data_IF_796707164420
#
_entry.id   IF_796707164420
#
_cell.length_a   1.000
_cell.length_b   1.000
_cell.length_c   1.000
_cell.angle_alpha   90.00
_cell.angle_beta   90.00
_cell.angle_gamma   90.00
#
_symmetry.space_group_name_H-M   'P 1'
#
loop_
_entity.id
_entity.type
_entity.pdbx_description
1 polymer ?
#
# COMPACT_ATOMS: atom_id res chain seq x y z
N UNK A 1 12.23 -10.66 -6.87
CA UNK A 1 10.68 -10.37 -6.65
C UNK A 1 10.83 -10.69 -5.26
N UNK A 2 10.37 -9.69 -4.23
CA UNK A 2 9.73 -9.52 -3.13
C UNK A 2 8.67 -10.46 -2.95
N UNK A 3 8.63 -11.72 -2.14
CA UNK A 3 7.16 -12.80 -2.23
C UNK A 3 6.36 -12.02 -0.56
N UNK A 4 5.06 -12.29 -0.88
CA UNK A 4 4.44 -12.41 -0.07
C UNK A 4 4.25 -12.72 1.29
N UNK A 5 3.94 -12.53 2.05
CA UNK A 5 4.19 -12.74 3.91
C UNK A 5 2.65 -12.75 4.47
N UNK A 6 2.97 -14.15 5.34
CA UNK A 6 1.45 -14.03 5.96
C UNK A 6 2.27 -14.24 7.78
N UNK A 7 1.70 -14.81 8.81
CA UNK A 7 2.43 -15.34 9.92
C UNK A 7 2.60 -16.57 9.62
N UNK A 8 3.61 -17.01 10.18
CA UNK A 8 3.95 -18.44 10.43
C UNK A 8 3.03 -19.10 11.55
N UNK A 9 2.48 -19.02 12.69
CA UNK A 9 1.52 -19.12 13.08
C UNK A 9 0.32 -18.40 13.51
N UNK A 10 -0.73 -18.57 14.64
CA UNK A 10 -2.12 -18.06 15.16
C UNK A 10 -1.43 -17.16 16.30
N UNK A 11 -1.53 -16.28 17.03
CA UNK A 11 -1.24 -15.35 17.92
C UNK A 11 -2.60 -14.85 18.54
N UNK A 12 -3.18 -14.91 19.97
CA UNK A 12 -4.16 -13.93 20.39
C UNK A 12 -3.57 -12.78 21.43
N UNK A 13 -4.29 -11.41 21.74
CA UNK A 13 -4.00 -10.68 22.29
C UNK A 13 -5.76 -10.26 22.78
N UNK A 14 -5.61 -10.65 24.47
CA UNK A 14 -6.90 -10.02 25.00
C UNK A 14 -6.66 -8.67 26.10
N UNK A 15 -7.46 -7.70 25.68
CA UNK A 15 -7.47 -6.69 26.71
C UNK A 15 -8.99 -6.05 27.39
N UNK A 16 -9.11 -5.27 27.32
CA UNK A 16 -10.33 -3.94 27.56
C UNK A 16 -10.32 -3.06 26.27
N UNK A 17 -11.58 -3.02 25.85
CA UNK A 17 -12.15 -2.33 24.66
C UNK A 17 -11.75 -0.77 25.07
N UNK A 18 -11.35 0.18 24.23
CA UNK A 18 -11.43 1.53 24.60
C UNK A 18 -12.49 2.12 24.63
N UNK A 19 -13.32 1.69 23.76
CA UNK A 19 -14.54 2.64 23.94
C UNK A 19 -15.87 1.98 24.44
N UNK A 20 -15.85 0.56 24.37
CA UNK A 20 -16.69 0.19 24.65
C UNK A 20 -16.39 -0.59 26.74
N UNK A 21 -15.52 -0.81 26.78
CA UNK A 21 -14.99 -0.89 27.85
C UNK A 21 -15.39 -3.25 28.57
N UNK A 22 -15.67 -3.52 27.45
CA UNK A 22 -15.61 -4.56 27.15
C UNK A 22 -14.54 -5.38 27.16
N UNK A 23 -14.36 -6.83 27.47
CA UNK A 23 -13.05 -7.73 27.72
C UNK A 23 -12.87 -8.24 26.02
N UNK A 24 -12.00 -7.84 25.31
CA UNK A 24 -11.92 -8.56 24.04
C UNK A 24 -10.97 -8.98 23.84
N UNK A 25 -10.54 -9.89 23.03
CA UNK A 25 -9.91 -11.13 22.09
C UNK A 25 -9.96 -10.97 20.86
N UNK A 26 -8.56 -10.20 20.05
CA UNK A 26 -8.05 -10.49 18.83
C UNK A 26 -7.36 -12.03 18.49
N UNK A 27 -7.53 -12.52 17.47
CA UNK A 27 -6.46 -13.50 17.19
C UNK A 27 -6.73 -13.10 15.72
N UNK A 28 -5.07 -13.51 15.33
CA UNK A 28 -4.30 -12.99 14.01
C UNK A 28 -4.32 -14.69 13.46
N UNK A 29 -4.42 -14.91 12.75
CA UNK A 29 -4.03 -16.37 12.10
C UNK A 29 -3.38 -16.08 10.52
N UNK A 30 -2.37 -17.06 9.91
CA UNK A 30 -2.27 -17.37 8.62
C UNK A 30 -3.19 -17.12 7.78
N UNK A 31 -2.73 -16.44 6.59
CA UNK A 31 -4.03 -16.84 5.13
C UNK A 31 -3.35 -16.80 4.01
N UNK A 32 -4.46 -17.19 3.49
CA UNK A 32 -3.37 -17.87 1.64
C UNK A 32 -3.01 -16.85 1.31
N UNK A 33 -2.53 -16.90 -0.31
CA UNK A 33 -1.61 -15.98 -0.98
C UNK A 33 -3.20 -14.96 -1.24
N UNK A 34 -2.71 -13.37 -1.45
CA UNK A 34 -3.49 -12.64 -2.23
C UNK A 34 -4.96 -12.67 -1.48
N UNK A 35 -5.62 -13.49 -0.18
CA UNK A 35 -6.24 -12.74 0.91
C UNK A 35 -6.31 -11.24 1.22
N UNK A 36 -4.82 -10.79 1.31
CA UNK A 36 -4.73 -9.43 2.30
C UNK A 36 -5.54 -9.71 3.42
N UNK A 37 -5.80 -8.61 4.11
CA UNK A 37 -6.73 -8.02 5.75
C UNK A 37 -8.29 -8.62 5.26
N UNK A 38 -8.40 -9.80 6.32
CA UNK A 38 -9.71 -9.48 6.74
C UNK A 38 -9.99 -9.78 8.11
N UNK A 39 -11.38 -8.99 8.48
CA UNK A 39 -11.38 -9.17 10.38
C UNK A 39 -13.08 -9.40 10.18
N UNK A 40 -12.79 -10.75 10.61
CA UNK A 40 -13.84 -11.63 11.08
C UNK A 40 -14.52 -11.80 12.69
N UNK A 41 -16.11 -11.18 12.50
CA UNK A 41 -16.70 -10.86 13.95
C UNK A 41 -17.06 -12.18 14.69
N UNK A 42 -16.41 -12.76 15.26
CA UNK A 42 -16.86 -14.45 15.83
C UNK A 42 -18.31 -14.48 16.96
N UNK A 43 -18.36 -13.05 17.45
CA UNK A 43 -19.22 -13.25 18.64
C UNK A 43 -20.28 -13.05 17.80
N UNK A 44 -20.93 -13.13 16.49
CA UNK A 44 -22.33 -12.60 15.78
C UNK A 44 -22.26 -13.91 14.77
N UNK A 45 -23.40 -14.31 14.63
CA UNK A 45 -24.08 -15.21 13.93
C UNK A 45 -23.25 -15.46 12.35
N UNK A 46 -23.31 -16.69 11.99
CA UNK A 46 -23.04 -16.50 10.21
C UNK A 46 -21.15 -15.99 10.72
N UNK A 47 -20.47 -15.00 11.36
CA UNK A 47 -19.26 -14.90 11.48
C UNK A 47 -18.52 -14.31 10.34
N UNK A 48 -19.62 -12.86 10.33
CA UNK A 48 -19.33 -12.31 9.02
C UNK A 48 -18.06 -11.76 8.89
N UNK A 49 -17.47 -11.56 7.57
CA UNK A 49 -16.11 -10.97 7.15
C UNK A 49 -16.17 -9.63 6.53
N UNK A 50 -15.42 -9.20 6.94
CA UNK A 50 -15.44 -7.76 6.59
C UNK A 50 -13.69 -7.83 5.99
N UNK A 51 -13.54 -6.90 4.87
CA UNK A 51 -12.13 -6.67 3.96
C UNK A 51 -11.54 -5.48 4.21
N UNK A 52 -10.66 -5.35 5.15
CA UNK A 52 -10.14 -4.30 5.66
C UNK A 52 -9.45 -3.21 4.63
N UNK A 53 -10.11 -3.11 3.63
CA UNK A 53 -9.90 -1.74 3.08
C UNK A 53 -10.66 -0.83 2.97
N UNK A 54 -10.18 0.40 2.54
CA UNK A 54 -10.38 2.17 2.81
C UNK A 54 -12.28 2.26 2.63
N UNK A 55 -12.59 1.83 1.47
CA UNK A 55 -13.85 2.02 1.22
C UNK A 55 -14.86 1.11 2.32
N UNK A 56 -14.33 0.16 3.24
CA UNK A 56 -15.50 -0.58 4.21
C UNK A 56 -15.40 0.71 5.41
N UNK A 57 -14.33 1.27 5.14
CA UNK A 57 -14.44 2.28 6.60
C UNK A 57 -15.95 2.90 6.19
N UNK A 58 -16.67 3.42 7.41
CA UNK A 58 -17.83 3.50 7.84
C UNK A 58 -17.74 4.85 8.58
N UNK A 59 -16.58 4.99 9.63
CA UNK A 59 -16.94 6.19 9.99
C UNK A 59 -15.45 6.68 10.96
N UNK A 60 -14.98 7.39 10.91
CA UNK A 60 -13.53 8.14 11.37
C UNK A 60 -13.36 9.02 12.51
N UNK A 61 -14.78 8.75 13.16
CA UNK A 61 -14.90 9.78 14.60
C UNK A 61 -13.91 8.57 15.99
N UNK A 62 -13.08 9.03 15.76
CA UNK A 62 -12.08 8.77 17.49
C UNK A 62 -11.05 7.40 16.99
N UNK A 63 -10.99 7.02 15.77
CA UNK A 63 -10.82 5.59 15.62
C UNK A 63 -11.09 5.52 13.80
N UNK A 64 -10.64 4.38 13.68
CA UNK A 64 -10.78 3.54 12.10
C UNK A 64 -12.17 2.52 12.00
N UNK A 65 -13.47 2.99 12.26
CA UNK A 65 -14.10 1.62 11.55
C UNK A 65 -14.04 1.10 10.17
N UNK A 66 -14.29 -0.49 10.43
CA UNK A 66 -14.59 -0.31 9.31
C UNK A 66 -16.36 -1.50 9.53
N UNK A 67 -16.78 -1.38 8.02
CA UNK A 67 -18.31 -1.91 8.33
C UNK A 67 -18.55 -2.68 7.16
N UNK A 68 -19.46 -3.70 6.93
CA UNK A 68 -19.94 -4.23 5.79
C UNK A 68 -22.00 -4.13 6.45
N UNK A 69 -22.95 -3.67 6.41
CA UNK A 69 -24.18 -4.05 6.19
C UNK A 69 -24.29 -3.55 7.69
N UNK A 70 -24.65 -4.16 8.57
CA UNK A 70 -24.82 -3.20 9.73
C UNK A 70 -23.66 -3.96 10.93
N UNK A 71 -22.71 -4.70 10.66
CA UNK A 71 -21.26 -4.99 11.02
C UNK A 71 -20.28 -4.19 11.25
N UNK A 72 -20.16 -3.69 12.30
CA UNK A 72 -19.02 -2.86 12.33
C UNK A 72 -17.83 -3.16 13.19
N UNK A 73 -16.63 -2.88 13.12
CA UNK A 73 -15.30 -3.04 14.10
C UNK A 73 -14.54 -2.17 13.99
N UNK A 74 -14.26 -1.45 14.96
CA UNK A 74 -13.45 0.19 15.58
C UNK A 74 -11.85 -0.71 15.81
N UNK A 75 -11.55 0.84 15.78
CA UNK A 75 -9.75 0.90 17.13
C UNK A 75 -9.12 -0.09 16.31
N UNK A 76 -9.01 -0.65 14.79
CA UNK A 76 -8.51 -1.89 14.16
C UNK A 76 -6.99 -1.52 13.61
N UNK A 77 -6.88 0.25 13.66
CA UNK A 77 -5.54 1.19 13.48
C UNK A 77 -4.36 0.43 14.00
N UNK A 78 -3.94 -0.18 15.57
CA UNK A 78 -2.75 -0.13 15.75
C UNK A 78 -2.60 -1.47 15.36
N UNK A 79 -3.52 -2.57 14.81
CA UNK A 79 -3.10 -3.98 14.94
C UNK A 79 -2.80 -4.07 13.25
N UNK A 80 -3.76 -3.50 12.88
CA UNK A 80 -2.88 -2.74 11.35
C UNK A 80 -2.00 -2.59 10.79
N UNK A 81 -1.26 -1.48 11.49
CA UNK A 81 -0.38 -1.30 11.77
C UNK A 81 1.12 -2.16 12.00
N UNK A 82 1.17 -2.83 13.30
CA UNK A 82 1.95 -3.69 13.27
C UNK A 82 2.36 -4.58 12.14
N UNK A 83 0.76 -5.07 11.66
CA UNK A 83 0.60 -6.02 10.75
C UNK A 83 1.36 -4.98 9.52
N UNK A 84 1.52 -4.24 8.88
CA UNK A 84 1.98 -3.47 7.25
C UNK A 84 2.99 -3.36 7.98
N UNK A 85 3.65 -2.70 9.01
CA UNK A 85 5.18 -2.36 9.58
C UNK A 85 6.15 -3.78 9.19
N UNK A 86 5.15 -4.97 9.45
CA UNK A 86 6.24 -6.07 9.54
C UNK A 86 6.31 -6.83 8.37
N UNK A 87 5.21 -5.96 7.40
CA UNK A 87 5.23 -6.55 6.07
C UNK A 87 4.52 -7.53 5.90
N UNK A 88 3.90 -8.06 6.79
CA UNK A 88 2.47 -8.79 6.57
C UNK A 88 1.97 -8.52 5.45
N UNK A 89 1.05 -9.57 4.11
CA UNK A 89 -0.04 -9.57 3.58
C UNK A 89 -1.01 -10.04 3.71
N UNK A 90 -0.71 -11.12 3.99
CA UNK A 90 -2.48 -11.51 3.65
C UNK A 90 -2.12 -12.02 5.56
N UNK A 91 -3.70 -11.98 6.14
CA UNK A 91 -4.21 -12.26 7.72
C UNK A 91 -5.23 -12.29 7.73
N UNK A 92 -6.30 -13.38 8.50
CA UNK A 92 -7.13 -13.32 8.70
C UNK A 92 -7.29 -13.21 10.61
N UNK A 93 -7.93 -11.97 10.66
CA UNK A 93 -8.18 -11.43 12.08
C UNK A 93 -9.66 -11.91 12.81
N UNK A 94 -9.72 -12.35 13.45
CA UNK A 94 -11.09 -12.70 14.11
C UNK A 94 -11.15 -12.04 15.79
N UNK A 95 -11.99 -11.24 15.72
CA UNK A 95 -12.37 -10.81 16.92
C UNK A 95 -13.86 -11.19 17.71
N UNK A 96 -14.09 -10.71 18.77
CA UNK A 96 -15.00 -11.38 19.89
C UNK A 96 -16.62 -9.99 19.96
N UNK A 97 -15.97 -9.18 19.47
CA UNK A 97 -16.79 -8.06 19.93
C UNK A 97 -16.34 -6.77 18.64
N UNK A 98 -16.81 -5.83 19.17
CA UNK A 98 -17.37 -4.65 18.18
C UNK A 98 -16.07 -3.68 18.10
N UNK A 99 -14.93 -4.21 18.98
CA UNK A 99 -13.67 -3.54 18.32
C UNK A 99 -12.22 -4.49 18.56
N UNK A 100 -11.33 -3.85 18.69
CA UNK A 100 -10.00 -4.32 19.12
C UNK A 100 -9.65 -3.79 20.55
N UNK A 101 -8.79 -4.81 21.25
CA UNK A 101 -8.47 -4.62 22.51
C UNK A 101 -7.38 -3.04 22.28
N UNK A 102 -7.30 -2.30 23.39
CA UNK A 102 -6.44 -1.27 23.23
C UNK A 102 -5.11 -1.21 23.79
N UNK A 103 -5.21 -2.16 24.57
CA UNK A 103 -4.05 -3.17 25.39
C UNK A 103 -3.00 -2.23 26.19
N UNK A 104 -2.07 -1.34 25.66
CA UNK A 104 -1.77 -0.25 26.59
C UNK A 104 -1.37 1.06 25.39
N UNK A 105 -2.18 1.23 24.40
CA UNK A 105 -2.42 2.28 23.60
C UNK A 105 -1.96 2.35 22.75
N UNK A 106 -0.69 1.47 22.52
CA UNK A 106 0.40 1.49 21.49
C UNK A 106 0.42 0.09 20.53
N UNK A 107 1.40 0.02 19.52
CA UNK A 107 1.30 -1.27 19.05
C UNK A 107 2.26 -2.26 19.12
N UNK A 108 3.03 -2.03 20.31
CA UNK A 108 4.01 -3.08 20.69
C UNK A 108 3.91 -4.05 20.95
N UNK A 109 3.18 -4.35 21.66
CA UNK A 109 2.57 -5.80 21.86
C UNK A 109 2.34 -6.90 20.87
N UNK A 110 1.29 -6.17 19.70
CA UNK A 110 1.12 -6.46 18.27
C UNK A 110 2.49 -6.94 17.45
N UNK A 111 3.55 -6.45 17.90
CA UNK A 111 4.52 -6.21 16.94
C UNK A 111 5.54 -7.31 17.97
N UNK A 112 5.74 -7.34 19.35
CA UNK A 112 6.12 -8.70 20.03
C UNK A 112 5.62 -9.95 19.80
N UNK A 113 4.13 -9.65 19.38
CA UNK A 113 3.67 -11.06 19.12
C UNK A 113 4.03 -11.90 17.81
N UNK A 114 3.91 -10.87 16.72
CA UNK A 114 4.55 -11.12 15.39
C UNK A 114 5.44 -11.65 15.51
N UNK A 115 6.26 -11.16 15.94
CA UNK A 115 8.27 -11.21 16.46
C UNK A 115 8.14 -12.58 16.70
N UNK A 116 7.84 -12.99 18.28
CA UNK A 116 7.28 -14.16 18.79
C UNK A 116 7.10 -15.45 18.09
N UNK A 117 6.00 -15.43 17.31
CA UNK A 117 5.38 -16.22 16.51
C UNK A 117 6.09 -16.70 15.16
N UNK A 118 6.52 -15.96 14.35
CA UNK A 118 7.74 -15.43 12.88
C UNK A 118 6.53 -15.21 11.98
N UNK A 119 7.60 -14.99 10.66
CA UNK A 119 6.66 -14.49 10.05
C UNK A 119 6.96 -15.86 8.18
N UNK A 120 6.07 -15.77 7.77
CA UNK A 120 6.50 -17.56 6.61
C UNK A 120 6.58 -16.59 5.70
N UNK A 121 7.09 -16.97 4.15
CA UNK A 121 7.20 -16.05 2.96
C UNK A 121 6.32 -17.03 2.12
N UNK A 122 4.93 -16.74 0.89
CA UNK A 122 4.48 -17.18 0.30
C UNK A 122 5.02 -17.12 -1.05
N UNK A 123 4.48 -18.05 -1.90
CA UNK A 123 5.11 -17.85 -3.80
C UNK A 123 4.78 -17.39 -4.13
N UNK A 124 3.63 -16.18 -3.82
CA UNK A 124 3.05 -15.41 -4.65
C UNK A 124 3.95 -14.17 -4.45
N UNK A 125 3.89 -13.15 -5.87
CA UNK A 125 5.01 -11.75 -5.56
C UNK A 125 4.08 -10.64 -4.85
N UNK A 126 5.04 -10.16 -4.03
CA UNK A 126 4.51 -9.41 -3.48
C UNK A 126 4.38 -8.00 -4.46
N UNK A 127 2.96 -7.30 -4.31
CA UNK A 127 2.82 -6.45 -5.18
C UNK A 127 2.78 -4.98 -4.61
N UNK A 128 3.93 -4.07 -4.76
CA UNK A 128 4.11 -2.97 -4.50
C UNK A 128 3.69 -1.51 -5.72
N UNK A 129 2.76 -0.77 -5.04
CA UNK A 129 2.41 0.09 -5.30
C UNK A 129 3.26 1.29 -5.53
N UNK A 130 4.12 1.42 -6.83
CA UNK A 130 4.86 2.45 -6.75
C UNK A 130 4.62 4.10 -6.66
N UNK A 131 4.45 4.90 -6.13
CA UNK A 131 4.38 6.76 -6.40
C UNK A 131 5.21 7.69 -7.72
N UNK A 132 4.49 8.00 -8.71
CA UNK A 132 5.28 8.09 -9.81
C UNK A 132 5.20 9.89 -9.96
N UNK A 133 4.24 10.66 -9.56
CA UNK A 133 3.84 11.50 -9.55
C UNK A 133 2.94 11.88 -8.12
N UNK A 134 3.18 13.56 -7.66
CA UNK A 134 2.40 14.21 -6.18
C UNK A 134 0.98 13.83 -6.60
N UNK A 135 0.60 13.12 -5.45
CA UNK A 135 -0.50 12.96 -4.98
C UNK A 135 -0.85 13.71 -3.84
N UNK A 136 -1.99 13.92 -3.37
CA UNK A 136 -2.37 15.27 -2.27
C UNK A 136 -3.67 15.31 -2.03
N UNK A 137 -3.93 15.06 -0.33
CA UNK A 137 -5.41 14.87 0.07
C UNK A 137 -5.37 15.91 1.02
N UNK A 138 -6.39 16.87 0.64
CA UNK A 138 -6.85 18.45 1.87
C UNK A 138 -8.24 18.18 2.31
N UNK A 139 -8.05 18.83 3.62
CA UNK A 139 -9.05 19.02 4.33
C UNK A 139 -8.99 20.45 4.56
N UNK A 140 -9.98 21.14 3.83
CA UNK A 140 -9.90 22.70 4.01
C UNK A 140 -10.60 23.36 5.31
N UNK A 141 -11.24 22.46 6.08
CA UNK A 141 -11.78 23.31 7.20
C UNK A 141 -11.06 22.65 8.19
N UNK A 142 -10.09 21.84 8.48
CA UNK A 142 -9.41 21.54 9.68
C UNK A 142 -7.92 21.47 8.89
N UNK A 143 -7.50 22.41 7.76
CA UNK A 143 -6.15 22.52 7.32
C UNK A 143 -5.27 21.30 7.25
N UNK A 144 -6.07 19.69 8.13
CA UNK A 144 -5.12 18.80 7.43
C UNK A 144 -5.23 18.47 5.79
N UNK A 145 -3.47 17.84 5.84
CA UNK A 145 -3.38 17.71 4.42
C UNK A 145 -2.21 16.46 4.90
N UNK A 146 -2.40 15.56 3.66
CA UNK A 146 -1.47 14.15 3.32
C UNK A 146 -1.02 14.47 1.92
N UNK A 147 -0.02 14.61 1.43
CA UNK A 147 1.08 14.52 0.51
C UNK A 147 1.81 12.83 0.47
N UNK A 148 1.64 12.62 -0.86
CA UNK A 148 3.01 11.68 -1.05
C UNK A 148 3.47 12.06 -2.40
N UNK A 149 5.19 11.87 -1.94
CA UNK A 149 5.77 12.03 -3.37
C UNK A 149 6.71 10.81 -3.81
N UNK A 150 7.01 10.83 -5.19
CA UNK A 150 7.76 9.97 -5.35
C UNK A 150 8.62 9.59 -4.64
N UNK A 151 8.90 7.86 -4.04
CA UNK A 151 10.89 7.44 -3.46
C UNK A 151 10.37 6.33 -3.38
N UNK A 152 11.60 5.69 -3.71
CA UNK A 152 11.99 3.90 -3.87
C UNK A 152 11.58 3.09 -2.92
N UNK A 153 11.79 3.80 -1.45
CA UNK A 153 11.22 3.02 0.05
C UNK A 153 9.89 4.05 0.26
N UNK A 154 9.16 3.11 1.32
CA UNK A 154 8.12 3.99 2.11
C UNK A 154 8.50 4.84 2.66
N UNK A 155 8.56 5.74 3.22
CA UNK A 155 8.75 6.84 4.57
C UNK A 155 7.56 7.84 4.35
N UNK A 156 7.86 8.37 6.34
CA UNK A 156 6.74 9.05 6.49
C UNK A 156 7.17 9.92 7.31
N UNK A 157 6.68 11.23 7.60
CA UNK A 157 7.14 12.49 8.17
C UNK A 157 5.86 12.69 8.43
N UNK A 158 5.78 12.84 9.61
CA UNK A 158 4.14 13.67 10.16
C UNK A 158 4.46 15.05 11.10
N UNK A 159 3.63 15.83 11.35
CA UNK A 159 3.80 16.90 11.53
C UNK A 159 1.80 17.48 12.48
N UNK A 160 2.43 17.20 13.71
CA UNK A 160 1.28 17.25 14.51
C UNK A 160 1.37 19.03 14.85
N UNK A 161 -0.07 19.71 14.94
CA UNK A 161 -0.40 21.18 15.49
C UNK A 161 -1.44 21.17 16.03
N UNK A 162 -1.40 20.90 17.81
CA UNK A 162 -2.31 21.10 18.90
C UNK A 162 -2.39 22.74 18.96
N UNK A 163 -3.84 23.18 19.46
CA UNK A 163 -3.94 24.38 20.28
C UNK A 163 -3.52 24.03 21.88
N UNK A 164 -2.51 23.70 22.32
CA UNK A 164 -1.77 23.13 23.60
C UNK A 164 -0.68 23.57 23.33
N UNK A 165 0.14 23.78 24.82
CA UNK A 165 1.43 24.15 25.70
C UNK A 165 2.44 23.05 25.79
N UNK A 166 1.35 21.80 25.69
CA UNK A 166 2.02 20.30 26.14
C UNK A 166 2.40 19.86 24.41
N UNK A 167 1.59 20.17 23.69
CA UNK A 167 2.07 19.41 22.20
C UNK A 167 1.34 20.64 20.85
N UNK A 168 2.66 21.39 21.07
CA UNK A 168 2.74 22.54 19.72
C UNK A 168 2.89 21.51 18.85
N UNK A 169 3.49 22.01 17.73
CA UNK A 169 4.09 22.05 16.55
C UNK A 169 5.24 21.38 17.06
N UNK A 170 5.22 19.56 16.39
CA UNK A 170 6.12 18.58 16.86
C UNK A 170 6.00 17.95 15.54
N UNK A 171 7.41 17.19 15.21
CA UNK A 171 7.54 16.47 14.16
C UNK A 171 8.09 14.93 14.24
N UNK A 172 7.29 14.03 13.66
CA UNK A 172 7.85 12.93 13.89
C UNK A 172 8.09 12.59 12.85
N UNK A 173 9.50 11.68 12.00
CA UNK A 173 9.72 10.84 10.89
C UNK A 173 9.88 9.47 11.13
N UNK A 174 9.65 8.46 9.89
CA UNK A 174 10.15 7.71 10.08
C UNK A 174 11.14 7.44 8.56
N UNK A 175 11.88 7.16 8.42
CA UNK A 175 12.70 6.99 7.22
C UNK A 175 12.86 5.80 6.73
N UNK A 176 12.94 4.34 7.82
CA UNK A 176 12.79 2.98 7.25
C UNK A 176 11.74 2.67 7.92
N UNK A 177 10.71 1.47 7.26
CA UNK A 177 9.69 0.98 7.96
C UNK A 177 10.40 -0.26 9.14
N UNK A 178 11.70 -0.76 8.98
CA UNK A 178 12.13 -1.77 10.10
C UNK A 178 12.45 -0.80 11.26
N UNK A 179 12.51 0.42 11.46
CA UNK A 179 12.82 1.20 12.25
C UNK A 179 11.96 1.07 12.72
N UNK A 180 10.31 0.62 12.68
CA UNK A 180 8.95 0.81 12.77
C UNK A 180 8.58 0.76 14.43
N UNK A 181 9.25 -1.22 14.76
CA UNK A 181 8.86 -1.70 15.94
C UNK A 181 9.69 -0.95 17.07
N UNK A 182 10.61 -0.36 16.72
CA UNK A 182 11.84 0.57 17.54
C UNK A 182 11.05 1.39 17.96
N UNK A 183 10.71 2.60 17.12
CA UNK A 183 10.98 4.21 17.15
C UNK A 183 9.04 4.54 17.08
N UNK A 184 8.24 3.20 17.07
CA UNK A 184 6.93 4.09 16.39
C UNK A 184 6.11 2.98 17.28
N UNK A 185 6.12 1.92 17.17
CA UNK A 185 5.46 0.93 17.50
C UNK A 185 5.11 1.00 19.11
N UNK A 186 5.84 1.57 20.05
CA UNK A 186 5.79 2.02 21.60
C UNK A 186 5.12 3.36 22.17
N UNK A 187 4.62 4.17 21.11
CA UNK A 187 4.04 5.44 21.11
C UNK A 187 2.90 5.22 21.69
N UNK A 188 2.33 5.46 22.68
CA UNK A 188 0.69 5.48 23.04
C UNK A 188 -0.18 6.09 22.82
N UNK A 189 -1.66 5.86 22.66
CA UNK A 189 -2.85 6.85 22.08
C UNK A 189 -2.58 7.94 23.15
N UNK A 190 -3.32 8.80 23.04
CA UNK A 190 -3.83 10.40 23.91
C UNK A 190 -4.74 11.01 24.09
N UNK A 191 -5.50 11.54 25.11
CA UNK A 191 -6.29 11.93 24.95
C UNK A 191 -5.97 13.48 26.27
N UNK A 192 -6.74 15.09 25.37
CA UNK A 192 -7.06 15.96 26.51
C UNK A 192 -8.31 15.93 27.05
N UNK A 193 -7.91 16.11 28.71
CA UNK A 193 -8.67 16.46 29.57
C UNK A 193 -10.40 17.21 29.01
N UNK A 194 -9.53 18.28 28.42
CA UNK A 194 -11.14 19.15 27.94
C UNK A 194 -11.95 18.26 26.80
N UNK A 195 -11.75 16.82 26.32
CA UNK A 195 -12.32 16.27 25.34
C UNK A 195 -13.14 14.95 26.45
N UNK A 196 -12.61 14.57 27.32
CA UNK A 196 -12.79 13.32 28.01
C UNK A 196 -14.55 13.66 28.22
N UNK A 197 -15.00 14.76 28.88
CA UNK A 197 -16.26 14.99 29.61
C UNK A 197 -17.44 14.38 28.27
N UNK A 198 -16.87 15.40 27.04
CA UNK A 198 -17.71 15.44 25.46
C UNK A 198 -17.77 13.76 25.01
N UNK A 199 -16.35 13.12 25.35
CA UNK A 199 -16.52 11.78 25.12
C UNK A 199 -17.55 10.80 26.00
N UNK A 200 -17.33 10.96 27.36
CA UNK A 200 -18.51 10.53 28.15
C UNK A 200 -19.93 10.14 28.06
N UNK A 201 -20.28 11.74 27.43
CA UNK A 201 -21.72 12.24 27.32
C UNK A 201 -22.09 11.10 26.09
N UNK A 202 -21.14 11.20 24.63
CA UNK A 202 -21.39 10.16 23.65
C UNK A 202 -21.36 8.68 23.91
N UNK A 203 -20.86 8.13 25.45
CA UNK A 203 -21.01 6.71 25.30
C UNK A 203 -19.67 6.24 24.97
N UNK A 204 -18.88 6.94 24.80
CA UNK A 204 -17.60 6.67 24.19
C UNK A 204 -16.52 6.34 25.69
N UNK A 205 -15.21 6.03 25.73
CA UNK A 205 -14.04 6.07 26.28
C UNK A 205 -13.99 5.01 28.07
N UNK A 206 -14.94 3.99 27.58
CA UNK A 206 -15.73 3.37 28.81
C UNK A 206 -14.03 2.68 29.40
N UNK A 207 -13.84 2.19 28.73
CA UNK A 207 -12.20 1.23 28.54
C UNK A 207 -10.62 2.28 28.46
N UNK A 208 -10.85 3.68 28.82
CA UNK A 208 -9.78 4.16 29.03
C UNK A 208 -9.16 4.52 30.40
N UNK A 209 -8.04 4.51 30.95
CA UNK A 209 -7.29 4.42 31.61
C UNK A 209 -5.92 4.90 31.66
N UNK A 210 -5.14 5.37 32.83
CA UNK A 210 -4.19 6.08 32.56
C UNK A 210 -2.39 4.70 32.32
N UNK A 211 -3.06 3.87 31.89
CA UNK A 211 -2.03 2.43 31.87
C UNK A 211 -2.12 2.47 29.90
N UNK A 212 -3.11 2.65 29.38
CA UNK A 212 -3.81 2.55 28.22
C UNK A 212 -3.93 3.83 27.09
N UNK A 213 -3.62 5.13 27.66
CA UNK A 213 -3.52 6.20 27.41
C UNK A 213 -2.76 7.11 27.93
N UNK A 214 -2.20 8.63 27.18
CA UNK A 214 -1.56 9.50 27.69
C UNK A 214 -2.38 10.46 28.02
N UNK A 215 -3.08 11.11 29.66
CA UNK A 215 -3.65 11.86 30.12
C UNK A 215 -3.10 13.42 29.68
N UNK A 216 -3.86 14.20 28.80
CA UNK A 216 -3.17 15.50 29.14
C UNK A 216 -3.85 16.79 29.75
N UNK A 217 -3.55 17.41 30.61
CA UNK A 217 -4.40 18.55 31.32
C UNK A 217 -3.45 19.50 31.11
N UNK A 218 -4.04 20.48 30.11
CA UNK A 218 -3.47 21.64 30.04
C UNK A 218 -3.64 22.72 29.95
N UNK A 219 -5.55 23.21 30.19
CA UNK A 219 -6.39 23.97 30.31
C UNK A 219 -7.46 23.91 31.82
N UNK A 220 -6.54 24.30 32.70
CA UNK A 220 -7.19 24.67 34.37
C UNK A 220 -8.82 24.18 33.99
N UNK A 221 -9.21 23.73 34.92
CA UNK A 221 -10.18 24.19 34.99
C UNK A 221 -10.71 24.46 36.82
N UNK A 222 -12.39 24.31 37.24
CA UNK A 222 -12.42 24.32 38.87
C UNK A 222 -12.24 22.69 39.14
N UNK A 223 -12.04 23.05 40.43
CA UNK A 223 -11.70 21.74 41.10
C UNK A 223 -12.77 21.35 41.37
N UNK A 224 -13.92 21.60 41.29
CA UNK A 224 -15.25 20.62 41.23
C UNK A 224 -15.55 20.15 39.75
N UNK A 225 -15.31 20.90 39.25
CA UNK A 225 -15.27 19.89 37.51
C UNK A 225 -14.63 19.04 37.38
N UNK A 226 -13.52 19.24 38.33
CA UNK A 226 -11.70 17.97 38.16
C UNK A 226 -12.44 16.62 39.03
N UNK A 227 -12.88 17.23 40.24
CA UNK A 227 -13.59 15.87 40.90
C UNK A 227 -14.56 15.75 40.57
N UNK A 228 -15.45 15.75 40.00
CA UNK A 228 -16.71 14.98 39.27
C UNK A 228 -15.89 14.26 38.33
N UNK A 229 -15.10 14.91 37.23
CA UNK A 229 -14.88 13.86 36.54
C UNK A 229 -13.60 12.51 37.00
N UNK A 230 -13.09 12.92 38.12
CA UNK A 230 -12.19 11.85 38.22
C UNK A 230 -13.15 10.84 39.79
N UNK A 231 -14.24 11.46 39.98
CA UNK A 231 -15.56 10.34 40.49
C UNK A 231 -16.12 9.43 39.42
N UNK A 232 -16.36 9.87 38.29
CA UNK A 232 -17.03 9.54 37.29
C UNK A 232 -15.77 8.52 36.47
N UNK A 233 -14.76 8.47 36.65
CA UNK A 233 -13.32 7.76 36.10
C UNK A 233 -13.11 6.85 36.85
N UNK A 234 -13.52 6.81 38.39
CA UNK A 234 -13.18 6.22 39.65
C UNK A 234 -11.54 6.45 39.73
N UNK A 235 -10.99 7.56 39.56
CA UNK A 235 -9.43 7.75 39.62
C UNK A 235 -9.40 8.91 40.79
N UNK A 236 -8.09 8.33 41.42
CA UNK A 236 -7.84 10.01 42.85
C UNK A 236 -7.94 11.17 41.77
N UNK A 237 -8.45 12.24 42.82
CA UNK A 237 -8.31 13.51 42.85
C UNK A 237 -7.30 14.32 42.71
N UNK A 238 -6.86 15.14 41.80
CA UNK A 238 -5.77 15.85 41.61
C UNK A 238 -6.22 17.36 41.89
N UNK A 239 -4.89 17.84 41.45
CA UNK A 239 -5.04 19.49 42.29
C UNK A 239 -5.04 19.97 40.89
N UNK A 240 -6.41 21.41 41.10
CA UNK A 240 -6.95 21.60 39.69
C UNK A 240 -5.81 22.41 39.00
N UNK A 241 -4.85 23.19 39.62
CA UNK A 241 -3.93 24.04 39.29
C UNK A 241 -2.41 23.65 38.88
N UNK A 242 -2.55 22.13 38.76
CA UNK A 242 -1.36 21.34 38.59
C UNK A 242 -1.48 20.63 36.58
N UNK A 243 -1.14 21.65 36.27
CA UNK A 243 -1.07 21.49 34.59
C UNK A 243 -0.31 20.10 33.89
N UNK A 244 -0.67 19.34 33.30
CA UNK A 244 0.88 18.43 32.59
C UNK A 244 -0.04 17.29 32.25
N UNK A 245 1.29 16.60 31.86
CA UNK A 245 1.02 14.94 31.89
C UNK A 245 0.46 14.35 33.26
N UNK A 246 -1.22 13.62 33.14
CA UNK A 246 -1.36 12.75 34.03
C UNK A 246 -1.04 11.17 33.54
N UNK A 247 -0.22 10.63 34.31
CA UNK A 247 0.11 9.04 33.54
C UNK A 247 1.10 8.50 34.91
N UNK A 248 0.92 7.39 34.80
CA UNK A 248 1.61 6.47 35.58
C UNK A 248 2.69 5.99 35.05
N UNK A 249 3.07 5.53 33.90
CA UNK A 249 4.12 5.50 33.65
C UNK A 249 4.79 6.98 32.52
N UNK A 250 6.06 7.31 32.51
CA UNK A 250 6.71 8.56 32.07
C UNK A 250 6.31 8.14 30.38
N UNK A 251 6.76 9.40 29.44
CA UNK A 251 6.63 9.17 28.13
C UNK A 251 7.95 8.54 27.76
N UNK A 252 7.61 8.14 26.83
CA UNK A 252 8.80 7.28 26.22
C UNK A 252 9.31 7.94 25.24
N UNK A 253 9.10 8.83 24.54
CA UNK A 253 9.62 10.15 24.00
C UNK A 253 8.85 11.84 24.34
N UNK A 254 9.73 12.63 24.04
CA UNK A 254 8.90 14.56 23.94
C UNK A 254 7.83 14.50 23.10
N UNK A 255 8.27 13.91 22.04
CA UNK A 255 7.36 13.86 21.05
C UNK A 255 6.41 12.70 20.70
N UNK A 256 5.86 11.87 21.56
CA UNK A 256 5.21 10.84 21.65
C UNK A 256 4.09 10.27 21.32
N UNK A 257 2.70 12.04 21.27
CA UNK A 257 1.41 12.32 20.86
C UNK A 257 1.88 12.22 19.10
N UNK A 258 2.81 12.66 18.46
CA UNK A 258 3.26 12.83 17.14
C UNK A 258 3.49 11.63 16.46
N UNK A 259 4.59 10.64 17.20
CA UNK A 259 4.98 9.48 16.76
C UNK A 259 3.84 8.63 16.66
N UNK A 260 2.56 8.85 17.65
CA UNK A 260 1.24 8.20 17.70
C UNK A 260 0.67 8.05 16.70
N UNK A 261 0.47 9.73 16.25
CA UNK A 261 -0.32 9.88 14.60
C UNK A 261 0.70 9.54 13.43
N UNK A 262 1.85 9.44 13.83
CA UNK A 262 2.44 8.59 13.00
C UNK A 262 1.97 6.91 12.88
N UNK A 263 1.95 6.36 13.60
CA UNK A 263 1.81 5.09 13.61
C UNK A 263 0.05 4.85 13.31
N UNK A 264 -0.86 5.78 14.04
CA UNK A 264 -2.22 5.71 13.02
C UNK A 264 -2.29 6.51 11.77
N UNK A 265 -1.50 6.52 10.83
CA UNK A 265 -0.98 6.90 9.52
C UNK A 265 -0.97 5.31 8.87
N UNK A 266 0.46 4.83 9.63
CA UNK A 266 0.45 3.21 9.10
C UNK A 266 -0.55 2.35 9.06
N UNK A 267 -1.20 2.69 10.37
CA UNK A 267 -1.99 2.14 10.47
C UNK A 267 -3.64 1.56 9.14
N UNK A 268 -3.71 3.34 9.12
CA UNK A 268 -4.64 3.68 7.74
C UNK A 268 -4.24 3.69 6.63
N UNK A 269 -2.67 3.30 6.43
CA UNK A 269 -2.42 3.14 5.13
C UNK A 269 -2.50 1.93 4.30
N UNK A 270 -2.55 0.62 5.71
CA UNK A 270 -3.00 -0.55 5.16
C UNK A 270 -3.89 -0.98 4.65
N UNK A 271 -4.95 -0.08 4.95
CA UNK A 271 -6.56 -0.36 4.32
C UNK A 271 -6.14 0.35 2.71
N UNK A 272 -4.74 0.48 2.11
CA UNK A 272 -4.86 0.53 0.77
C UNK A 272 -4.88 -0.82 0.36
N UNK A 273 -4.43 -1.74 1.29
CA UNK A 273 -4.47 -3.37 0.51
C UNK A 273 -2.88 -3.83 -0.12
N UNK A 274 -2.17 -2.53 -0.49
CA UNK A 274 -1.23 -3.31 -0.97
C UNK A 274 0.19 -2.23 -0.58
N UNK A 275 1.27 -2.66 -0.21
CA UNK A 275 2.36 -2.22 0.00
C UNK A 275 2.63 -1.08 -1.01
N UNK A 276 3.00 0.44 -0.12
CA UNK A 276 3.72 1.71 -1.19
C UNK A 276 4.70 1.91 -1.32
N UNK A 277 5.40 2.45 -2.03
CA UNK A 277 6.51 3.14 -2.25
C UNK A 277 6.53 4.40 -2.44
N UNK A 278 6.65 5.20 -1.82
CA UNK A 278 7.15 7.38 -1.96
C UNK A 278 6.98 7.39 0.11
N UNK A 279 7.06 8.92 -0.49
CA UNK A 279 7.26 9.39 0.90
C UNK A 279 5.91 9.91 1.13
N UNK A 280 5.64 9.87 2.61
CA UNK A 280 4.35 10.53 2.82
C UNK A 280 4.85 12.02 3.83
N UNK A 281 4.44 12.66 3.58
CA UNK A 281 4.61 14.15 4.15
C UNK A 281 2.61 14.68 4.70
N UNK A 282 2.23 14.20 6.13
CA UNK A 282 1.03 14.92 6.70
C UNK A 282 0.90 15.67 7.74
N UNK A 283 0.16 16.81 7.56
CA UNK A 283 0.31 18.08 8.40
C UNK A 283 -0.99 17.81 9.00
N UNK A 284 -1.47 17.79 10.49
CA UNK A 284 -2.30 17.93 11.04
C UNK A 284 -2.99 16.65 11.04
N UNK A 285 -2.62 15.54 10.80
CA UNK A 285 -3.27 14.46 10.49
C UNK A 285 -4.33 13.52 11.15
N UNK A 286 -4.84 12.58 10.45
CA UNK A 286 -6.21 12.18 11.45
C UNK A 286 -6.61 10.93 10.62
N UNK A 287 -7.65 10.08 11.07
CA UNK A 287 -8.15 8.76 10.48
C UNK A 287 -8.98 9.69 9.23
N UNK A 288 -9.99 10.31 9.83
CA UNK A 288 -10.85 11.26 8.59
C UNK A 288 -10.14 11.33 6.81
N UNK A 289 -8.64 12.25 7.19
CA UNK A 289 -7.90 12.72 6.16
C UNK A 289 -7.05 11.32 5.29
N UNK A 290 -6.60 10.67 6.57
CA UNK A 290 -5.72 9.52 6.11
C UNK A 290 -6.99 8.36 5.25
N UNK A 291 -7.79 8.66 5.84
CA UNK A 291 -8.93 7.65 4.55
C UNK A 291 -9.16 8.28 3.67
N UNK A 292 -9.70 9.12 3.50
CA UNK A 292 -9.71 10.20 2.14
C UNK A 292 -8.66 10.23 1.49
N UNK A 293 -7.81 9.82 1.83
CA UNK A 293 -6.37 9.97 1.08
C UNK A 293 -6.17 8.12 0.84
N UNK A 294 -5.91 7.15 1.60
CA UNK A 294 -6.08 6.00 1.40
C UNK A 294 -7.00 5.43 0.11
N UNK A 295 -8.35 6.09 0.23
CA UNK A 295 -9.06 6.12 -0.69
C UNK A 295 -8.82 6.52 -2.25
N UNK A 296 -8.37 7.77 -2.14
CA UNK A 296 -7.56 8.16 -3.31
C UNK A 296 -6.47 7.34 -4.27
N UNK A 297 -5.84 6.59 -3.26
CA UNK A 297 -4.49 5.84 -3.53
C UNK A 297 -5.40 4.79 -4.36
N UNK A 298 -6.08 3.74 -3.78
CA UNK A 298 -6.93 2.67 -3.99
C UNK A 298 -7.62 3.43 -5.89
N UNK A 299 -8.49 4.10 -5.53
CA UNK A 299 -8.75 4.75 -6.94
C UNK A 299 -7.69 4.99 -8.29
N UNK A 300 -6.59 5.34 -7.66
CA UNK A 300 -5.62 5.57 -8.57
C UNK A 300 -5.16 4.22 -8.83
N UNK A 301 -4.75 3.08 -7.60
CA UNK A 301 -4.53 1.40 -8.03
C UNK A 301 -5.61 0.83 -8.93
N UNK A 302 -6.93 1.33 -9.06
CA UNK A 302 -8.03 0.74 -9.38
C UNK A 302 -7.54 1.07 -11.46
N UNK A 303 -7.44 2.28 -11.14
CA UNK A 303 -7.16 2.91 -12.59
C UNK A 303 -6.12 2.46 -13.54
N UNK A 304 -5.26 2.06 -12.50
CA UNK A 304 -3.54 1.72 -12.92
C UNK A 304 -3.23 0.20 -12.87
N UNK A 305 -4.12 -0.72 -12.75
CA UNK A 305 -4.11 -1.97 -12.27
C UNK A 305 -2.11 -2.79 -12.53
N UNK A 306 -2.17 -2.16 -13.66
CA UNK A 306 -0.61 -2.37 -14.13
C UNK A 306 -0.11 -1.13 -14.28
N UNK A 307 1.37 -1.09 -13.57
CA UNK A 307 1.60 0.11 -14.03
C UNK A 307 2.67 -0.07 -14.91
N UNK A 308 2.73 1.08 -15.40
CA UNK A 308 3.51 1.45 -16.73
C UNK A 308 5.00 0.96 -16.06
N UNK A 309 6.45 0.28 -16.41
CA UNK A 309 7.70 0.00 -16.18
C UNK A 309 8.55 1.65 -15.92
N UNK A 310 9.27 1.70 -15.02
CA UNK A 310 10.31 3.16 -14.81
C UNK A 310 11.13 3.08 -16.05
N UNK A 311 11.71 4.10 -16.82
CA UNK A 311 12.39 3.89 -17.79
C UNK A 311 13.23 5.58 -17.51
N UNK A 312 14.35 5.16 -17.34
CA UNK A 312 15.46 6.24 -17.24
C UNK A 312 16.33 5.97 -18.44
N UNK A 313 16.19 7.22 -19.83
CA UNK A 313 17.34 7.19 -20.47
C UNK A 313 18.51 7.35 -20.40
N UNK A 314 19.18 7.98 -19.06
CA UNK A 314 20.48 7.56 -18.60
C UNK A 314 21.12 6.24 -17.82
N UNK A 315 20.08 5.31 -18.14
CA UNK A 315 20.46 4.29 -17.96
C UNK A 315 20.96 3.21 -19.27
N UNK A 316 21.95 2.87 -18.93
CA UNK A 316 22.50 1.30 -19.80
C UNK A 316 21.19 0.97 -20.34
N UNK A 317 21.00 0.13 -21.27
CA UNK A 317 20.02 -1.06 -21.66
C UNK A 317 21.07 -2.23 -21.11
N UNK A 318 19.84 -3.49 -21.11
CA UNK A 318 20.14 -4.71 -20.81
C UNK A 318 20.64 -5.44 -22.05
N UNK A 319 20.08 -5.08 -22.93
CA UNK A 319 20.23 -5.28 -24.51
C UNK A 319 19.84 -3.90 -25.19
N UNK A 320 21.04 -3.42 -26.08
CA UNK A 320 20.72 -2.68 -26.93
C UNK A 320 20.50 -3.27 -28.19
N UNK A 321 20.24 -2.26 -29.51
CA UNK A 321 20.01 -2.65 -30.66
C UNK A 321 21.01 -3.60 -31.58
N UNK A 322 21.75 -3.58 -31.01
CA UNK A 322 22.60 -4.71 -31.80
C UNK A 322 22.60 -5.82 -30.93
N UNK A 323 22.76 -6.04 -29.60
CA UNK A 323 22.37 -7.56 -29.09
C UNK A 323 20.97 -7.97 -29.66
N UNK A 324 19.86 -7.08 -29.52
CA UNK A 324 18.85 -7.86 -30.29
C UNK A 324 19.12 -8.19 -31.48
N UNK A 325 19.78 -7.84 -32.57
CA UNK A 325 20.01 -7.61 -33.84
C UNK A 325 20.44 -9.61 -34.09
N UNK A 326 21.29 -9.76 -32.88
CA UNK A 326 21.85 -10.82 -32.78
C UNK A 326 21.19 -11.72 -32.43
N UNK A 327 19.62 -11.66 -31.50
CA UNK A 327 18.69 -12.92 -31.37
C UNK A 327 17.82 -12.79 -32.34
N UNK A 328 17.36 -12.00 -32.73
CA UNK A 328 16.48 -11.80 -33.44
C UNK A 328 16.47 -11.60 -34.93
N UNK A 329 15.77 -13.01 -35.77
CA UNK A 329 16.30 -12.31 -37.57
C UNK A 329 15.14 -11.21 -37.89
N UNK A 330 14.56 -10.55 -37.26
CA UNK A 330 13.94 -9.14 -37.72
C UNK A 330 15.09 -8.32 -37.95
N UNK A 331 14.87 -7.56 -39.35
CA UNK A 331 15.68 -6.70 -39.88
C UNK A 331 14.67 -5.05 -40.05
N UNK A 332 15.83 -4.07 -40.23
CA UNK A 332 14.63 -2.92 -40.78
C UNK A 332 13.88 -3.25 -42.07
N UNK A 333 12.53 -2.94 -42.07
CA UNK A 333 11.90 -2.10 -41.23
C UNK A 333 11.08 -2.88 -39.60
N UNK A 334 11.15 -4.38 -40.49
CA UNK A 334 10.45 -5.17 -38.97
C UNK A 334 11.07 -5.61 -37.89
N UNK A 335 12.13 -4.63 -37.54
CA UNK A 335 12.71 -4.72 -36.27
C UNK A 335 12.60 -3.25 -35.30
N UNK A 336 11.15 -3.86 -34.73
CA UNK A 336 10.31 -3.07 -34.23
C UNK A 336 10.87 -2.26 -32.54
N UNK A 337 11.28 -3.29 -32.01
CA UNK A 337 12.31 -2.95 -30.33
C UNK A 337 13.84 -2.37 -30.39
N UNK A 338 13.57 -1.16 -29.98
CA UNK A 338 15.17 -0.83 -29.99
C UNK A 338 16.16 -0.90 -28.97
N UNK A 339 15.56 -1.65 -27.69
CA UNK A 339 16.72 -1.79 -26.51
C UNK A 339 15.22 -2.73 -25.78
N UNK A 340 15.86 -3.38 -24.37
CA UNK A 340 15.55 -3.98 -23.23
C UNK A 340 16.17 -3.15 -22.21
N UNK A 341 15.27 -3.25 -21.31
CA UNK A 341 15.93 -2.11 -20.34
C UNK A 341 15.42 -2.89 -18.88
N UNK A 342 15.01 -3.74 -18.95
CA UNK A 342 14.62 -5.13 -17.94
C UNK A 342 14.67 -6.41 -18.45
N UNK A 343 14.73 -7.40 -17.87
CA UNK A 343 14.89 -9.16 -18.06
C UNK A 343 14.71 -9.98 -16.85
N UNK A 344 13.78 -10.69 -16.44
CA UNK A 344 13.49 -11.35 -15.75
C UNK A 344 13.49 -12.56 -16.03
N UNK A 345 13.62 -13.76 -14.81
CA UNK A 345 12.80 -15.32 -15.44
C UNK A 345 11.70 -15.38 -16.31
N UNK A 346 10.50 -14.24 -16.27
CA UNK A 346 9.38 -14.56 -16.25
C UNK A 346 8.81 -13.34 -17.33
N UNK A 347 9.88 -12.00 -17.57
CA UNK A 347 9.25 -11.00 -17.46
C UNK A 347 9.79 -10.14 -18.61
N UNK A 348 9.73 -9.45 -18.99
CA UNK A 348 10.71 -8.24 -20.26
C UNK A 348 10.17 -6.98 -19.92
N UNK A 349 10.52 -6.18 -20.58
CA UNK A 349 10.75 -4.70 -20.75
C UNK A 349 11.51 -4.27 -21.38
N UNK A 350 10.49 -4.12 -22.90
CA UNK A 350 10.99 -3.74 -24.37
C UNK A 350 11.05 -1.92 -24.46
N UNK A 351 11.44 -1.28 -25.25
CA UNK A 351 11.00 0.22 -25.96
C UNK A 351 11.39 0.24 -27.36
N UNK A 352 10.04 1.15 -27.80
CA UNK A 352 10.37 1.36 -29.00
C UNK A 352 9.96 2.96 -29.11
N UNK A 353 10.99 3.87 -29.91
CA UNK A 353 10.60 5.13 -30.22
C UNK A 353 10.28 5.31 -31.70
N UNK A 354 8.99 5.81 -31.18
CA UNK A 354 7.93 5.98 -33.12
C UNK A 354 8.52 7.13 -33.22
N UNK A 355 9.23 7.16 -34.29
CA UNK A 355 9.81 8.34 -35.25
C UNK A 355 9.04 8.58 -36.59
N UNK A 356 8.60 10.06 -36.84
CA UNK A 356 8.16 10.08 -38.29
C UNK A 356 8.33 9.71 -39.79
N UNK A 357 9.85 8.80 -39.63
CA UNK A 357 10.50 8.75 -40.89
C UNK A 357 10.34 7.03 -40.96
N UNK A 358 9.55 6.32 -40.27
CA UNK A 358 8.86 5.10 -40.09
C UNK A 358 8.06 4.85 -41.48
N UNK A 359 8.16 4.14 -42.26
CA UNK A 359 7.89 3.82 -43.84
C UNK A 359 5.82 3.30 -43.81
N UNK A 360 5.78 3.09 -42.54
CA UNK A 360 3.92 2.81 -42.41
C UNK A 360 3.57 4.21 -42.12
N UNK A 361 4.04 5.17 -42.19
CA UNK A 361 3.33 6.82 -41.48
C UNK A 361 3.31 7.14 -43.20
N UNK A 362 3.79 6.92 -44.23
CA UNK A 362 3.34 7.23 -45.27
C UNK A 362 2.20 7.00 -46.38
N UNK A 363 1.94 5.66 -45.89
CA UNK A 363 0.68 5.33 -46.17
C UNK A 363 -0.62 5.20 -45.29
N UNK A 364 -0.02 4.43 -44.13
CA UNK A 364 -0.86 4.71 -42.84
C UNK A 364 -1.43 6.03 -42.21
N UNK A 365 -2.79 6.16 -42.56
CA UNK A 365 -3.19 8.10 -42.39
C UNK A 365 -2.09 9.22 -42.53
N UNK A 366 -1.81 9.49 -43.60
CA UNK A 366 -0.63 10.85 -44.16
C UNK A 366 -1.20 11.88 -43.48
N UNK A 367 -2.91 12.11 -43.31
CA UNK A 367 -2.52 13.28 -42.95
C UNK A 367 -3.27 13.51 -40.91
N UNK A 368 -3.11 12.12 -40.48
CA UNK A 368 -3.28 12.06 -39.43
C UNK A 368 -2.02 10.66 -38.67
N UNK A 369 -0.56 10.91 -38.55
CA UNK A 369 0.26 10.06 -38.40
C UNK A 369 0.08 9.11 -37.32
N UNK A 370 -0.40 7.64 -37.45
CA UNK A 370 -0.80 6.76 -36.29
C UNK A 370 0.14 5.68 -36.71
N UNK A 371 0.27 5.29 -35.59
CA UNK A 371 1.39 3.66 -35.58
C UNK A 371 0.28 2.30 -35.62
N UNK A 372 0.19 1.62 -37.41
CA UNK A 372 -0.75 0.75 -37.15
C UNK A 372 -0.38 0.15 -35.80
N UNK A 373 -1.64 -0.32 -35.42
CA UNK A 373 -1.72 -1.63 -34.02
C UNK A 373 -1.03 -2.49 -34.00
N UNK A 374 -1.35 -3.69 -35.03
CA UNK A 374 -0.87 -4.77 -35.55
C UNK A 374 0.79 -4.46 -35.35
N UNK A 375 1.50 -3.26 -35.86
CA UNK A 375 2.92 -3.55 -35.43
C UNK A 375 3.09 -3.23 -34.41
N UNK A 376 2.46 -3.01 -33.39
CA UNK A 376 2.58 -2.16 -31.90
C UNK A 376 2.38 -3.54 -31.39
N UNK A 377 1.77 -4.90 -31.41
CA UNK A 377 0.98 -6.54 -31.43
C UNK A 377 2.69 -7.09 -31.73
N UNK A 378 2.90 -6.71 -33.05
CA UNK A 378 4.33 -7.62 -33.39
C UNK A 378 5.53 -7.25 -32.74
N UNK A 379 5.92 -5.72 -32.39
CA UNK A 379 6.66 -4.79 -31.04
C UNK A 379 6.70 -5.84 -30.08
N UNK A 380 5.47 -6.11 -29.45
CA UNK A 380 5.43 -7.21 -28.33
C UNK A 380 5.94 -8.52 -28.47
N UNK A 381 5.36 -8.89 -29.66
CA UNK A 381 5.65 -10.05 -29.83
C UNK A 381 6.92 -10.29 -29.61
N UNK A 382 7.97 -9.29 -30.72
CA UNK A 382 9.05 -9.53 -30.35
C UNK A 382 9.96 -9.34 -29.00
N UNK A 383 9.29 -8.05 -28.33
CA UNK A 383 9.69 -8.33 -26.89
C UNK A 383 9.76 -9.54 -25.89
N UNK A 384 8.35 -10.81 -26.18
CA UNK A 384 7.89 -11.61 -26.01
C UNK A 384 8.89 -12.77 -26.29
N UNK A 385 9.27 -12.83 -28.13
CA UNK A 385 10.33 -13.91 -28.14
C UNK A 385 11.78 -13.33 -27.46
N UNK A 386 11.94 -12.17 -27.08
CA UNK A 386 13.40 -11.47 -26.53
C UNK A 386 13.67 -13.05 -24.82
N UNK A 387 12.12 -12.54 -24.57
CA UNK A 387 12.22 -13.10 -23.15
C UNK A 387 12.49 -14.60 -23.11
N UNK A 388 11.76 -15.88 -24.12
CA UNK A 388 11.91 -16.93 -24.31
C UNK A 388 13.19 -17.24 -24.52
N UNK A 389 13.53 -16.79 -25.85
CA UNK A 389 14.91 -16.87 -26.31
C UNK A 389 16.06 -16.68 -25.08
N UNK A 390 15.79 -15.97 -23.98
CA UNK A 390 16.80 -16.37 -23.01
C UNK A 390 16.84 -17.20 -22.10
N UNK A 391 15.80 -18.34 -22.00
CA UNK A 391 15.31 -19.29 -21.46
C UNK A 391 15.94 -20.77 -22.02
N UNK A 392 16.64 -20.37 -23.45
CA UNK A 392 16.96 -21.30 -24.04
C UNK A 392 18.45 -21.74 -24.29
N UNK A 393 19.44 -22.83 -24.32
CA UNK A 393 20.92 -22.50 -24.75
C UNK A 393 20.77 -22.21 -26.43
N UNK A 394 22.09 -21.45 -26.84
CA UNK A 394 22.31 -21.48 -27.65
C UNK A 394 21.05 -20.42 -28.43
N UNK A 395 20.93 -19.53 -27.75
CA UNK A 395 18.98 -18.32 -28.69
C UNK A 395 19.50 -18.41 -29.72
N UNK A 396 20.97 -18.29 -30.36
CA UNK A 396 20.86 -17.98 -32.29
C UNK A 396 20.27 -18.64 -33.14
N UNK A 397 20.61 -19.95 -32.55
CA UNK A 397 19.49 -21.49 -33.11
C UNK A 397 18.37 -21.71 -33.06
N UNK A 398 17.36 -20.55 -32.22
CA UNK A 398 16.08 -20.87 -32.16
C UNK A 398 15.09 -19.43 -32.51
N UNK A 399 13.97 -19.64 -33.14
CA UNK A 399 13.34 -18.57 -33.53
C UNK A 399 11.93 -18.76 -32.80
N UNK A 400 11.16 -17.66 -32.59
CA UNK A 400 10.21 -17.87 -31.95
C UNK A 400 8.73 -17.44 -33.14
N UNK A 401 7.87 -18.15 -33.44
CA UNK A 401 6.58 -18.27 -34.75
C UNK A 401 5.54 -17.62 -33.78
N UNK A 402 4.71 -16.32 -34.05
CA UNK A 402 3.67 -16.24 -33.85
C UNK A 402 2.65 -17.22 -34.08
N UNK A 403 1.51 -18.02 -32.75
CA UNK A 403 0.68 -19.02 -32.79
C UNK A 403 -1.10 -18.19 -32.97
N UNK A 404 -1.05 -17.69 -32.12
CA UNK A 404 -2.46 -17.32 -31.34
C UNK A 404 -2.32 -15.71 -30.55
N UNK A 405 -3.04 -14.64 -30.99
CA UNK A 405 -3.75 -13.77 -30.35
C UNK A 405 -4.83 -13.60 -29.96
N UNK A 406 -5.27 -13.14 -28.67
CA UNK A 406 -6.67 -12.85 -28.13
C UNK A 406 -6.44 -11.58 -27.03
N UNK A 407 -7.42 -11.27 -26.97
CA UNK A 407 -7.55 -10.16 -26.05
C UNK A 407 -7.02 -8.68 -26.53
N UNK A 408 -6.89 -8.79 -27.58
CA UNK A 408 -6.19 -7.30 -27.75
C UNK A 408 -7.42 -6.16 -27.82
N UNK A 409 -6.72 -5.25 -27.43
CA UNK A 409 -7.34 -4.04 -26.90
C UNK A 409 -6.26 -2.68 -27.26
N UNK A 410 -6.94 -1.84 -28.43
CA UNK A 410 -6.33 -0.45 -28.61
C UNK A 410 -7.09 0.49 -28.14
N UNK A 411 -6.41 1.09 -26.83
CA UNK A 411 -6.90 2.28 -26.38
C UNK A 411 -6.85 3.54 -26.46
N UNK A 412 -5.59 4.22 -26.66
CA UNK A 412 -4.89 5.47 -27.50
C UNK A 412 -3.98 5.44 -28.77
N UNK A 413 -3.97 6.36 -29.12
CA UNK A 413 -3.34 6.81 -30.66
C UNK A 413 -1.79 6.76 -30.00
N UNK A 414 -1.16 5.65 -30.87
CA UNK A 414 0.38 5.81 -30.84
C UNK A 414 1.07 6.76 -32.28
N UNK A 415 1.57 8.02 -31.34
CA UNK A 415 1.94 8.86 -32.90
C UNK A 415 3.25 9.17 -32.65
N UNK A 416 3.76 9.70 -33.99
CA UNK A 416 5.16 10.23 -34.22
C UNK A 416 5.99 10.98 -32.62
N UNK A 417 6.56 10.67 -32.32
CA UNK A 417 7.42 11.42 -31.12
C UNK A 417 6.92 10.23 -29.52
N UNK A 418 6.13 10.07 -29.64
CA UNK A 418 5.83 8.38 -28.72
C UNK A 418 6.91 7.64 -28.37
N UNK A 419 7.30 7.53 -26.98
CA UNK A 419 8.16 6.31 -26.35
C UNK A 419 7.14 5.70 -26.33
N UNK A 420 7.50 3.87 -26.33
CA UNK A 420 6.41 2.92 -26.30
C UNK A 420 7.18 2.51 -25.53
N UNK A 421 6.62 1.83 -24.06
CA UNK A 421 7.21 0.65 -23.01
C UNK A 421 6.51 -0.60 -23.49
N UNK A 422 7.15 -1.51 -23.67
CA UNK A 422 6.60 -3.31 -23.73
C UNK A 422 6.63 -3.55 -22.44
N UNK A 423 5.73 -4.22 -21.77
CA UNK A 423 5.65 -4.93 -20.55
C UNK A 423 5.11 -6.20 -20.73
N UNK A 424 5.98 -7.42 -20.77
CA UNK A 424 5.51 -9.03 -21.20
C UNK A 424 5.99 -9.42 -20.10
N UNK A 425 4.89 -10.59 -20.06
CA UNK A 425 4.92 -11.49 -18.91
C UNK A 425 4.68 -13.06 -19.29
N UNK A 426 5.03 -14.03 -18.63
CA UNK A 426 4.87 -15.54 -18.94
C UNK A 426 3.68 -15.48 -18.27
N UNK A 427 2.77 -15.68 -18.67
CA UNK A 427 1.53 -16.68 -18.07
C UNK A 427 1.34 -17.77 -17.50
N UNK A 428 2.56 -18.78 -18.05
CA UNK A 428 2.66 -20.29 -17.69
C UNK A 428 4.42 -20.40 -18.32
N UNK A 429 5.03 -21.05 -17.23
CA UNK A 429 6.15 -21.92 -17.36
C UNK A 429 6.20 -22.27 -19.23
N UNK A 430 7.20 -22.55 -19.93
CA UNK A 430 7.02 -22.69 -21.26
C UNK A 430 6.97 -24.43 -21.39
N UNK A 431 6.48 -24.69 -21.96
CA UNK A 431 5.94 -26.59 -22.14
C UNK A 431 6.07 -26.80 -23.67
N UNK A 432 6.79 -27.84 -23.85
CA UNK A 432 6.78 -28.67 -24.99
C UNK A 432 7.14 -27.44 -26.64
N UNK A 433 8.21 -26.13 -25.98
CA UNK A 433 8.00 -25.57 -26.97
C UNK A 433 7.05 -24.64 -27.46
N UNK A 434 6.12 -24.09 -26.38
CA UNK A 434 5.30 -23.65 -26.58
C UNK A 434 5.34 -22.50 -25.44
N UNK A 435 5.01 -21.29 -25.90
CA UNK A 435 4.95 -20.21 -24.72
C UNK A 435 3.70 -19.00 -24.89
N UNK A 436 3.09 -18.63 -23.82
CA UNK A 436 1.98 -18.00 -23.70
C UNK A 436 2.38 -17.15 -22.63
N UNK A 437 2.00 -15.70 -23.01
CA UNK A 437 2.70 -14.48 -22.91
C UNK A 437 0.96 -13.34 -22.14
N UNK A 438 1.74 -12.21 -21.82
CA UNK A 438 0.63 -11.30 -21.60
C UNK A 438 1.46 -10.24 -22.07
N UNK A 439 0.58 -8.80 -22.62
CA UNK A 439 1.60 -7.54 -23.04
C UNK A 439 0.86 -6.55 -22.68
N UNK A 440 1.46 -5.13 -22.35
CA UNK A 440 0.84 -4.44 -21.95
C UNK A 440 1.85 -3.53 -22.95
N UNK A 441 1.61 -2.07 -23.57
CA UNK A 441 2.52 -1.24 -24.46
C UNK A 441 1.86 0.35 -23.55
N UNK A 442 2.78 0.57 -23.18
CA UNK A 442 2.76 1.93 -22.19
C UNK A 442 3.39 3.49 -23.43
N UNK A 443 2.74 4.64 -23.43
CA UNK A 443 2.74 5.58 -23.34
C UNK A 443 2.99 6.56 -22.07
N UNK A 444 4.03 6.85 -21.55
CA UNK A 444 4.17 7.78 -20.24
C UNK A 444 3.27 6.23 -19.11
N UNK A 445 3.08 7.13 -18.50
CA UNK A 445 1.76 6.27 -17.66
C UNK A 445 0.83 5.61 -17.85
N UNK A 446 -0.09 5.57 -19.45
CA UNK A 446 -1.04 5.31 -20.12
C UNK A 446 -0.94 4.16 -20.86
N UNK A 447 -1.69 3.56 -20.47
CA UNK A 447 -1.76 1.96 -21.80
C UNK A 447 -2.38 2.27 -22.76
N UNK A 448 -1.57 2.15 -24.05
CA UNK A 448 -2.24 2.44 -25.37
C UNK A 448 -2.55 1.66 -25.75
N UNK A 449 -1.97 0.13 -25.73
CA UNK A 449 -2.73 -1.01 -26.19
C UNK A 449 -2.34 -2.22 -25.18
N UNK A 450 -3.24 -3.57 -25.35
CA UNK A 450 -2.65 -5.08 -24.56
C UNK A 450 -2.71 -5.70 -25.35
N UNK A 451 -2.30 -7.22 -25.12
CA UNK A 451 -2.39 -8.08 -25.92
C UNK A 451 -2.27 -9.84 -25.10
N UNK A 452 -2.82 -10.60 -25.40
CA UNK A 452 -1.86 -12.02 -25.06
C UNK A 452 -1.90 -12.99 -26.28
N UNK A 453 -0.65 -13.18 -25.88
CA UNK A 453 -0.32 -14.20 -27.53
C UNK A 453 0.82 -15.16 -27.01
N UNK A 454 0.07 -16.07 -28.09
CA UNK A 454 1.04 -17.78 -28.01
C UNK A 454 2.23 -17.81 -29.34
N UNK A 455 3.53 -18.04 -28.37
CA UNK A 455 4.82 -18.51 -29.74
C UNK A 455 5.04 -20.08 -29.24
N UNK A 456 5.73 -20.15 -30.62
CA UNK A 456 6.38 -21.78 -30.73
C UNK A 456 7.67 -21.54 -30.81
N UNK A 457 8.31 -21.88 -30.22
CA UNK A 457 9.87 -21.75 -30.59
C UNK A 457 10.48 -22.69 -31.11
N UNK A 458 10.92 -22.76 -32.14
CA UNK A 458 11.53 -23.68 -33.60
C UNK A 458 12.73 -23.07 -33.85
N UNK A 459 13.64 -24.70 -34.15
CA UNK A 459 15.10 -24.91 -34.14
C UNK A 459 15.68 -24.04 -35.95
N UNK A 460 16.10 -23.20 -35.77
CA UNK A 460 16.17 -23.42 -37.04
C UNK A 460 17.30 -23.86 -37.95
N UNK A 461 16.53 -24.15 -38.78
CA UNK A 461 17.13 -25.16 -40.03
C UNK A 461 18.92 -25.13 -40.19
#
# INVERSE_FOLDING_TARGET
MSKQNTLKGSFALCGKGLHTGLSLTVTFNPAAENTGYKIQRIDLDGQPVIDAVAENVVDTQRGTVLGRGDVKVSTVEHGLAALYALGIDNCLIQVNGPEFPILDGSAAQYIKKIQEIGIEEQNAPKDYYVIRHKIEAKDEETGSCITILPDEEFSITAMCSFDSKFINSQFATLDHMEDFAKEISPARTFVFVRDIEPLLKANLIKGGDMDNAIVIYERQTSQEQLDKLADFLNVPHLDATKLGYIQNKPLVWENECTRHKLLDIVGDMALIGKPLKGRIIATRPGHTINNKFARLIRREIRKHEVQAPIYNCNEAPIMDVNRIRELLPHRYPMQLVDKVIALGPSSIVGVKNVTSNEPFFQGHFPQEPVMPGVLQVEAMAQCGGLLVLNTVEEPERWSTYFMKIDDVKFRQKVVPGDTLLFKVDLLAPVRHGVSSMKGYVFVGDKIVSEATFTAQIVKNK
#
